data_IF_557766430420
#
_entry.id   IF_557766430420
#
_cell.length_a   1.000
_cell.length_b   1.000
_cell.length_c   1.000
_cell.angle_alpha   90.00
_cell.angle_beta   90.00
_cell.angle_gamma   90.00
#
_symmetry.space_group_name_H-M   'P 1'
#
loop_
_entity.id
_entity.type
_entity.pdbx_description
1 polymer ?
#
# COMPACT_ATOMS: atom_id res chain seq x y z
N UNK A 1 21.77 14.06 32.78
CA UNK A 1 21.84 12.65 32.09
C UNK A 1 21.00 12.02 31.30
N UNK A 2 20.22 11.87 30.14
CA UNK A 2 19.15 11.28 30.17
C UNK A 2 18.99 9.66 29.03
N UNK A 3 19.02 8.62 29.38
CA UNK A 3 19.15 7.17 28.26
C UNK A 3 18.66 7.49 26.52
N UNK A 4 19.24 7.70 25.74
CA UNK A 4 18.46 8.18 24.14
C UNK A 4 18.07 6.39 23.91
N UNK A 5 16.66 6.10 23.81
CA UNK A 5 16.15 4.96 23.60
C UNK A 5 16.61 4.80 21.86
N UNK A 6 17.26 3.89 22.00
CA UNK A 6 17.49 3.50 20.60
C UNK A 6 16.37 2.30 20.19
N UNK A 7 15.69 3.62 19.28
CA UNK A 7 14.23 2.79 18.14
C UNK A 7 15.39 1.38 17.18
N UNK A 8 15.30 0.25 17.33
CA UNK A 8 15.12 -0.64 17.14
C UNK A 8 14.68 -0.93 15.33
N UNK A 9 15.36 -0.63 13.97
CA UNK A 9 14.54 -0.79 12.65
C UNK A 9 13.57 -1.77 12.80
N UNK A 10 12.19 -1.98 13.15
CA UNK A 10 11.53 -3.58 12.79
C UNK A 10 11.93 -3.90 11.27
N UNK A 11 12.77 -5.01 11.05
CA UNK A 11 13.23 -5.39 9.76
C UNK A 11 11.72 -5.19 9.08
N UNK A 12 11.64 -5.05 7.74
CA UNK A 12 10.27 -5.34 7.13
C UNK A 12 10.61 -6.80 7.20
N UNK A 13 9.33 -7.84 6.73
CA UNK A 13 9.35 -9.57 6.71
C UNK A 13 9.78 -9.39 5.37
N UNK A 14 10.90 -10.11 4.74
CA UNK A 14 11.51 -10.26 3.38
C UNK A 14 10.62 -11.53 2.75
N UNK A 15 10.06 -11.12 1.48
CA UNK A 15 9.02 -11.68 0.61
C UNK A 15 7.80 -11.16 0.26
N UNK A 16 7.20 -10.39 0.91
CA UNK A 16 5.72 -10.12 0.68
C UNK A 16 5.40 -9.01 -0.69
N UNK A 17 5.38 -10.05 -2.06
CA UNK A 17 5.35 -9.24 -3.28
C UNK A 17 4.20 -9.51 -3.73
N UNK A 18 4.03 -10.81 -3.55
CA UNK A 18 2.97 -11.51 -4.54
C UNK A 18 2.12 -12.64 -4.09
N UNK A 19 2.75 -13.66 -3.12
CA UNK A 19 1.68 -14.28 -2.36
C UNK A 19 1.01 -13.41 -1.42
N UNK A 20 0.93 -13.06 -0.85
CA UNK A 20 0.39 -12.22 0.51
C UNK A 20 -0.74 -11.68 0.17
N UNK A 21 -0.73 -11.03 -1.33
CA UNK A 21 -2.42 -10.46 -2.06
C UNK A 21 -2.99 -11.76 -2.42
N UNK A 22 -2.45 -13.00 -2.97
CA UNK A 22 -2.92 -14.10 -3.02
C UNK A 22 -3.68 -14.34 -2.03
N UNK A 23 -3.08 -14.65 -0.88
CA UNK A 23 -3.14 -15.29 -0.17
C UNK A 23 -4.79 -14.45 0.87
N UNK A 24 -4.46 -12.97 0.97
CA UNK A 24 -5.46 -12.38 1.49
C UNK A 24 -6.80 -12.40 0.54
N UNK A 25 -6.53 -12.29 -0.74
CA UNK A 25 -7.76 -12.25 -1.64
C UNK A 25 -8.87 -14.23 -1.54
N UNK A 26 -7.51 -14.78 -1.18
CA UNK A 26 -8.27 -16.45 -1.53
C UNK A 26 -9.06 -16.04 -0.04
N UNK A 27 -8.94 -15.71 1.69
CA UNK A 27 -9.08 -15.34 2.83
C UNK A 27 -10.77 -14.93 2.54
N UNK A 28 -10.56 -13.41 2.17
CA UNK A 28 -11.59 -12.74 1.07
C UNK A 28 -12.54 -13.83 0.36
N UNK A 29 -12.13 -14.47 -0.45
CA UNK A 29 -13.42 -15.32 -1.23
C UNK A 29 -13.55 -16.29 -0.38
N UNK A 30 -12.80 -16.92 0.81
CA UNK A 30 -13.76 -18.26 1.55
C UNK A 30 -13.98 -17.50 2.26
N UNK A 31 -14.15 -16.43 3.36
CA UNK A 31 -15.18 -15.48 4.05
C UNK A 31 -16.35 -15.16 3.08
N UNK A 32 -16.68 -15.81 2.14
CA UNK A 32 -17.88 -15.40 1.38
C UNK A 32 -18.11 -13.88 1.00
N UNK A 33 -16.61 -12.83 0.98
CA UNK A 33 -16.20 -11.52 0.71
C UNK A 33 -16.33 -11.20 -0.63
N UNK A 34 -15.92 -12.15 -1.55
CA UNK A 34 -15.71 -12.07 -3.05
C UNK A 34 -15.83 -13.46 -3.58
N UNK A 35 -15.87 -13.22 -4.77
CA UNK A 35 -16.52 -14.27 -6.11
C UNK A 35 -15.58 -13.90 -7.22
N UNK A 36 -15.04 -15.07 -7.32
CA UNK A 36 -14.07 -15.55 -8.11
C UNK A 36 -14.73 -16.29 -9.21
N UNK A 37 -14.18 -15.07 -10.72
CA UNK A 37 -15.12 -15.98 -11.89
C UNK A 37 -13.88 -15.40 -12.95
N UNK A 38 -13.25 -16.54 -13.72
CA UNK A 38 -12.94 -16.82 -14.85
C UNK A 38 -13.48 -15.49 -15.85
N UNK A 39 -12.36 -14.66 -16.23
CA UNK A 39 -12.86 -13.76 -17.04
C UNK A 39 -13.70 -14.39 -18.96
N UNK A 40 -14.26 -13.92 -18.92
CA UNK A 40 -15.21 -14.80 -20.33
C UNK A 40 -14.20 -14.20 -21.69
N UNK A 41 -13.49 -13.18 -21.79
CA UNK A 41 -12.43 -12.70 -22.63
C UNK A 41 -11.03 -13.01 -22.38
N UNK A 42 -10.56 -13.26 -21.51
CA UNK A 42 -9.26 -14.22 -21.11
C UNK A 42 -9.12 -15.35 -20.28
N UNK A 43 -9.49 -16.54 -20.27
CA UNK A 43 -9.58 -17.70 -19.35
C UNK A 43 -7.96 -17.94 -18.30
N UNK A 44 -7.21 -16.89 -18.72
CA UNK A 44 -5.88 -16.93 -17.84
C UNK A 44 -5.71 -15.79 -16.98
N UNK A 45 -7.21 -14.97 -16.67
CA UNK A 45 -7.76 -13.72 -16.08
C UNK A 45 -8.78 -14.35 -14.98
N UNK A 46 -9.08 -13.58 -13.76
CA UNK A 46 -10.03 -14.06 -12.73
C UNK A 46 -10.21 -12.88 -12.05
N UNK A 47 -11.66 -12.24 -12.61
CA UNK A 47 -12.72 -11.17 -12.29
C UNK A 47 -12.49 -11.48 -10.68
N UNK A 48 -12.58 -10.92 -10.01
CA UNK A 48 -13.10 -10.66 -8.43
C UNK A 48 -14.49 -9.44 -8.37
N UNK A 49 -15.75 -10.20 -8.34
CA UNK A 49 -16.41 -9.47 -7.66
C UNK A 49 -17.04 -9.41 -6.27
N UNK A 50 -17.27 -8.70 -5.43
CA UNK A 50 -17.64 -8.08 -4.24
C UNK A 50 -19.63 -9.06 -4.10
N UNK A 51 -19.41 -9.92 -3.09
CA UNK A 51 -20.56 -10.30 -3.02
C UNK A 51 -21.63 -9.25 -2.24
N UNK A 52 -22.87 -10.12 -2.57
CA UNK A 52 -24.08 -9.07 -1.80
C UNK A 52 -24.35 -8.76 -0.68
N UNK A 53 -23.58 -9.39 -0.04
CA UNK A 53 -23.39 -9.23 1.71
C UNK A 53 -22.24 -8.37 2.06
N UNK A 54 -21.59 -8.19 1.23
CA UNK A 54 -20.53 -7.61 1.33
C UNK A 54 -20.45 -6.12 0.54
N UNK A 55 -21.35 -5.80 -0.18
CA UNK A 55 -21.94 -4.25 -0.93
C UNK A 55 -22.69 -3.64 0.28
N UNK A 56 -23.52 -4.65 0.81
CA UNK A 56 -24.77 -4.49 2.42
C UNK A 56 -23.64 -3.95 2.86
N UNK A 57 -22.65 -4.51 3.53
CA UNK A 57 -21.81 -4.00 4.50
C UNK A 57 -21.08 -3.10 4.25
N UNK A 58 -20.61 -2.74 3.09
CA UNK A 58 -19.40 -1.81 2.38
C UNK A 58 -20.38 -0.53 2.57
N UNK A 59 -21.60 -0.31 2.98
CA UNK A 59 -22.25 0.76 2.99
C UNK A 59 -22.25 1.58 4.34
N UNK A 60 -22.68 0.80 4.88
CA UNK A 60 -22.58 1.15 6.76
C UNK A 60 -20.61 1.39 6.92
N UNK A 61 -19.95 0.97 6.25
CA UNK A 61 -18.50 1.70 6.39
C UNK A 61 -18.13 2.39 5.73
N UNK A 62 -18.61 2.61 4.37
CA UNK A 62 -18.88 4.01 3.29
C UNK A 62 -18.71 5.39 4.38
N UNK A 63 -20.02 4.76 4.86
CA UNK A 63 -21.04 6.22 5.77
C UNK A 63 -19.84 6.60 6.88
N UNK A 64 -19.18 5.65 7.74
CA UNK A 64 -18.40 5.58 8.73
C UNK A 64 -17.40 6.48 8.20
N UNK A 65 -16.44 5.99 7.03
CA UNK A 65 -15.39 6.62 6.29
C UNK A 65 -15.58 7.88 6.12
N UNK A 66 -16.67 7.98 5.86
CA UNK A 66 -17.16 10.06 5.53
C UNK A 66 -17.14 10.66 6.55
N UNK A 67 -18.10 10.13 7.16
CA UNK A 67 -17.85 10.82 9.15
C UNK A 67 -16.52 10.96 9.32
N UNK A 68 -16.05 10.12 9.52
CA UNK A 68 -14.03 9.94 10.02
C UNK A 68 -13.44 10.83 9.37
N UNK A 69 -13.73 10.82 8.19
CA UNK A 69 -12.80 11.80 6.88
C UNK A 69 -13.51 12.84 7.18
N UNK A 70 -14.50 13.23 7.12
CA UNK A 70 -15.02 14.73 7.36
C UNK A 70 -14.36 15.47 9.04
N UNK A 71 -14.57 14.63 10.10
CA UNK A 71 -13.89 14.80 10.87
C UNK A 71 -12.60 15.38 11.11
N UNK A 72 -11.59 14.75 10.41
CA UNK A 72 -10.50 14.55 10.41
C UNK A 72 -9.90 16.00 9.37
N UNK A 73 -10.49 16.22 8.53
CA UNK A 73 -10.40 17.67 7.31
C UNK A 73 -10.88 18.81 8.02
N UNK A 74 -12.09 18.40 8.97
CA UNK A 74 -13.12 19.74 9.79
C UNK A 74 -12.52 20.64 9.89
N UNK A 75 -11.27 21.05 9.94
CA UNK A 75 -10.31 22.44 10.38
C UNK A 75 -9.42 22.65 9.07
N UNK A 76 -9.63 22.00 7.79
CA UNK A 76 -8.59 22.19 6.64
C UNK A 76 -9.13 22.95 5.76
N UNK A 77 -8.85 24.41 5.41
CA UNK A 77 -9.45 24.62 3.71
C UNK A 77 -9.25 23.41 3.01
N UNK A 78 -9.88 24.30 1.94
CA UNK A 78 -9.61 23.32 0.41
C UNK A 78 -8.22 23.56 -0.10
N UNK A 79 -7.82 24.62 0.21
CA UNK A 79 -6.40 24.68 -0.02
C UNK A 79 -5.24 24.01 0.40
N UNK A 80 -5.57 24.10 1.82
CA UNK A 80 -4.60 23.41 2.78
C UNK A 80 -4.48 21.67 2.52
N UNK A 81 -6.17 21.13 2.37
CA UNK A 81 -6.10 19.53 1.63
C UNK A 81 -5.34 19.34 0.47
N UNK A 82 -5.70 20.20 -0.69
CA UNK A 82 -4.80 20.60 -1.52
C UNK A 82 -3.35 20.68 -1.54
N UNK A 83 -2.63 21.20 -0.96
CA UNK A 83 -1.20 21.66 -0.67
C UNK A 83 -0.49 19.74 0.36
N UNK A 84 -1.43 19.17 1.33
CA UNK A 84 -1.40 18.38 1.91
C UNK A 84 -1.18 17.30 0.83
N UNK A 85 -2.19 17.08 -0.05
CA UNK A 85 -2.22 16.03 -0.85
C UNK A 85 -0.97 16.10 -1.79
N UNK A 86 -0.61 16.86 -2.18
CA UNK A 86 0.22 17.26 -3.18
C UNK A 86 1.94 17.16 -2.86
N UNK A 87 1.62 17.56 -1.08
CA UNK A 87 3.30 17.10 -0.61
C UNK A 87 3.42 15.46 -0.06
N UNK A 88 2.12 14.83 -0.39
CA UNK A 88 2.35 13.84 0.12
C UNK A 88 2.24 13.04 -0.77
N UNK A 89 1.73 13.22 -2.04
CA UNK A 89 2.59 11.96 -3.44
C UNK A 89 3.89 12.92 -3.82
N UNK A 90 4.63 13.87 -3.28
CA UNK A 90 6.01 14.41 -3.47
C UNK A 90 6.65 12.95 -2.97
N UNK A 91 6.26 13.25 -1.46
CA UNK A 91 6.75 12.33 -0.31
C UNK A 91 7.09 11.18 -1.15
N UNK A 92 5.64 10.46 -0.86
CA UNK A 92 5.83 9.01 -1.82
C UNK A 92 6.37 8.67 -2.98
N UNK A 93 6.59 9.84 -3.89
CA UNK A 93 7.33 9.30 -5.21
C UNK A 93 9.17 9.68 -4.82
N UNK A 94 9.68 10.36 -3.66
CA UNK A 94 11.21 10.16 -3.53
C UNK A 94 11.20 9.32 -3.03
N UNK A 95 10.39 8.63 -1.68
CA UNK A 95 10.50 7.39 -1.28
C UNK A 95 10.78 6.17 -2.65
N UNK A 96 9.63 5.78 -3.26
CA UNK A 96 9.75 5.14 -4.29
C UNK A 96 10.91 5.21 -5.54
N UNK A 97 11.58 5.91 -5.27
CA UNK A 97 12.66 6.40 -6.05
C UNK A 97 13.96 6.08 -5.22
N UNK A 98 14.02 6.27 -4.13
CA UNK A 98 15.20 5.70 -3.05
C UNK A 98 15.25 4.52 -2.29
N UNK A 99 14.10 3.46 -2.48
CA UNK A 99 13.93 2.02 -2.73
C UNK A 99 15.29 1.62 -3.71
N UNK A 100 16.63 1.09 -3.01
CA UNK A 100 17.62 0.29 -4.17
C UNK A 100 16.42 -1.12 -4.67
N UNK A 101 17.03 -1.01 -6.07
CA UNK A 101 16.22 -2.33 -6.04
C UNK A 101 17.25 -3.35 -5.36
N UNK A 102 17.04 -3.99 -4.50
CA UNK A 102 17.44 -5.46 -3.74
C UNK A 102 18.52 -6.59 -4.50
N UNK A 103 18.01 -6.27 -6.26
CA UNK A 103 19.04 -7.43 -7.01
C UNK A 103 19.87 -6.56 -7.67
N UNK A 104 19.91 -5.59 -7.70
CA UNK A 104 20.98 -4.45 -8.23
C UNK A 104 22.07 -4.57 -7.38
N UNK A 105 22.89 -4.98 -7.37
CA UNK A 105 24.59 -4.54 -6.66
C UNK A 105 24.86 -3.06 -6.62
N UNK A 106 25.96 -2.63 -6.16
CA UNK A 106 26.09 -1.40 -6.33
C UNK A 106 27.49 -1.59 -7.38
N UNK A 107 27.46 -1.38 -8.65
CA UNK A 107 28.67 -1.37 -9.55
C UNK A 107 29.89 -0.78 -9.18
N UNK A 108 30.87 -1.41 -8.57
CA UNK A 108 32.18 -1.06 -8.19
C UNK A 108 32.64 -0.36 -8.92
N UNK A 109 32.78 0.75 -9.28
CA UNK A 109 33.81 1.50 -10.08
C UNK A 109 35.31 0.92 -9.56
N UNK A 110 36.02 0.33 -9.67
CA UNK A 110 37.44 0.21 -9.98
C UNK A 110 38.49 1.17 -10.39
N UNK A 111 38.28 2.31 -9.44
CA UNK A 111 38.71 3.87 -9.56
C UNK A 111 40.17 3.27 -8.84
N UNK A 112 41.10 2.99 -9.14
CA UNK A 112 42.13 2.67 -8.54
C UNK A 112 43.57 1.92 -9.58
N UNK A 113 44.14 2.56 -9.80
CA UNK A 113 45.31 2.08 -10.76
C UNK A 113 46.09 3.21 -11.59
N UNK A 114 47.02 4.28 -10.45
CA UNK A 114 47.89 4.90 -10.35
C UNK A 114 49.02 4.99 -9.19
N UNK A 115 50.08 4.73 -9.29
CA UNK A 115 51.25 5.80 -9.76
C UNK A 115 51.80 5.80 -11.08
#
# INVERSE_FOLDING_TARGET
MQPRGVLEPISPPDGAGADAEGEALDGLADADHLQRRPDPGDRREVRLAPTRRTLERAEGVARGVQARGAEVTAQLTDGELHHLAVGTAAVRRVLERRTPDPDHPPSTDHTGGTP
#
